data_IF_293416814635
#
_entry.id   IF_293416814635
#
_cell.length_a   1.000
_cell.length_b   1.000
_cell.length_c   1.000
_cell.angle_alpha   90.00
_cell.angle_beta   90.00
_cell.angle_gamma   90.00
#
_symmetry.space_group_name_H-M   'P 1'
#
loop_
_entity.id
_entity.type
_entity.pdbx_description
1 polymer ?
#
# COMPACT_ATOMS: atom_id res chain seq x y z
N UNK A 1 -8.61 -15.68 -16.63
CA UNK A 1 -8.95 -14.25 -17.18
C UNK A 1 -8.13 -13.16 -16.57
N UNK A 2 -8.11 -12.09 -17.41
CA UNK A 2 -7.19 -10.88 -16.35
C UNK A 2 -7.83 -9.85 -16.66
N UNK A 3 -7.97 -8.76 -15.76
CA UNK A 3 -9.18 -7.62 -15.30
C UNK A 3 -8.26 -6.64 -15.95
N UNK A 4 -8.05 -5.73 -16.61
CA UNK A 4 -7.43 -4.35 -17.20
C UNK A 4 -7.31 -3.14 -15.95
N UNK A 5 -6.62 -2.88 -14.86
CA UNK A 5 -6.14 -1.71 -14.70
C UNK A 5 -6.35 -0.53 -15.52
N UNK A 6 -7.45 0.42 -15.55
CA UNK A 6 -7.42 1.54 -16.62
C UNK A 6 -7.71 2.74 -15.61
N UNK A 7 -7.72 2.94 -14.02
CA UNK A 7 -7.62 3.69 -13.14
C UNK A 7 -6.11 4.43 -12.96
N UNK A 8 -6.13 5.56 -13.45
CA UNK A 8 -4.26 6.45 -13.19
C UNK A 8 -4.27 6.46 -12.02
N UNK A 9 -4.84 6.66 -11.23
CA UNK A 9 -5.11 6.25 -9.40
C UNK A 9 -4.22 5.80 -9.17
N UNK A 10 -4.98 4.61 -9.28
CA UNK A 10 -4.66 3.16 -8.96
C UNK A 10 -3.43 2.47 -9.01
N UNK A 11 -3.17 3.00 -10.78
CA UNK A 11 -1.94 2.83 -11.26
C UNK A 11 -0.66 3.07 -10.50
N UNK A 12 -0.65 4.68 -10.13
CA UNK A 12 0.47 5.60 -9.24
C UNK A 12 0.14 4.80 -8.08
N UNK A 13 -0.74 4.25 -7.24
CA UNK A 13 -0.38 3.82 -6.33
C UNK A 13 0.39 2.14 -6.38
N UNK A 14 0.05 1.65 -7.23
CA UNK A 14 0.78 0.31 -7.35
C UNK A 14 2.17 0.98 -7.82
N UNK A 15 2.34 1.49 -8.61
CA UNK A 15 3.70 2.06 -9.10
C UNK A 15 4.77 2.48 -7.42
N UNK A 16 3.89 3.21 -6.74
CA UNK A 16 4.90 3.58 -5.21
C UNK A 16 4.83 2.61 -4.37
N UNK A 17 4.16 1.34 -4.52
CA UNK A 17 4.21 0.29 -3.88
C UNK A 17 5.41 -0.42 -4.42
N UNK A 18 5.08 -0.27 -6.24
CA UNK A 18 6.58 -1.30 -6.30
C UNK A 18 7.94 -0.43 -6.20
N UNK A 19 7.83 0.77 -5.99
CA UNK A 19 9.37 1.95 -5.87
C UNK A 19 9.72 1.42 -4.12
N UNK A 20 8.79 1.28 -3.31
CA UNK A 20 8.92 0.96 -1.99
C UNK A 20 9.55 -0.42 -1.45
N UNK A 21 9.49 -1.20 -2.63
CA UNK A 21 10.00 -3.07 -2.43
C UNK A 21 11.64 -2.43 -2.98
N UNK A 22 11.85 -1.42 -4.10
CA UNK A 22 13.06 -1.62 -4.05
C UNK A 22 14.24 -1.12 -3.23
N UNK A 23 13.53 -0.65 -1.45
CA UNK A 23 14.46 -0.37 -0.81
C UNK A 23 13.92 -1.28 0.66
N UNK A 24 13.10 -2.60 0.14
CA UNK A 24 12.96 -3.35 1.41
C UNK A 24 13.61 -5.14 0.56
N UNK A 25 14.07 -5.38 1.62
CA UNK A 25 14.84 -7.06 1.30
C UNK A 25 13.58 -8.02 1.56
N UNK A 26 12.29 -7.49 2.52
CA UNK A 26 11.31 -8.72 3.01
C UNK A 26 10.36 -9.42 2.36
N UNK A 27 9.95 -9.00 1.34
CA UNK A 27 8.96 -9.41 0.78
C UNK A 27 9.02 -10.03 -0.64
N UNK A 28 9.92 -10.83 -1.03
CA UNK A 28 10.08 -11.32 -2.21
C UNK A 28 8.68 -11.82 -3.41
N UNK A 29 8.00 -12.33 -2.31
CA UNK A 29 6.78 -12.61 -3.19
C UNK A 29 6.14 -11.18 -3.66
N UNK A 30 5.55 -10.43 -2.41
CA UNK A 30 4.96 -8.77 -3.44
C UNK A 30 5.49 -8.16 -3.76
N UNK A 31 6.71 -7.89 -3.65
CA UNK A 31 7.47 -7.21 -4.45
C UNK A 31 7.34 -7.77 -6.08
N UNK A 32 7.33 -9.13 -6.36
CA UNK A 32 7.33 -9.48 -7.43
C UNK A 32 5.86 -9.37 -8.20
N UNK A 33 4.66 -9.29 -6.83
CA UNK A 33 2.96 -9.08 -7.48
C UNK A 33 3.25 -7.53 -7.85
N UNK A 34 3.54 -6.86 -7.43
CA UNK A 34 3.43 -5.36 -7.59
C UNK A 34 4.32 -4.78 -8.65
N UNK A 35 5.37 -5.88 -9.43
CA UNK A 35 6.29 -5.57 -10.03
C UNK A 35 5.50 -6.04 -11.19
N UNK A 36 4.51 -6.94 -11.47
CA UNK A 36 3.97 -7.64 -12.73
C UNK A 36 2.41 -6.70 -12.72
N UNK A 37 2.04 -6.20 -11.55
CA UNK A 37 0.77 -5.20 -11.69
C UNK A 37 1.38 -4.09 -12.30
N UNK A 38 2.62 -3.54 -11.92
CA UNK A 38 3.04 -1.95 -12.51
C UNK A 38 3.23 -2.35 -14.07
N UNK A 39 3.83 -3.29 -14.36
CA UNK A 39 4.90 -3.92 -15.64
C UNK A 39 3.23 -3.46 -16.69
N UNK A 40 2.28 -4.64 -16.04
CA UNK A 40 1.53 -5.49 -17.25
C UNK A 40 0.23 -4.49 -17.49
N UNK A 41 -0.07 -3.67 -15.83
CA UNK A 41 -1.61 -3.04 -15.48
C UNK A 41 -2.91 -3.87 -15.82
N UNK A 42 -2.45 -5.53 -15.35
CA UNK A 42 -3.36 -6.43 -15.31
C UNK A 42 -3.16 -7.00 -13.82
N UNK A 43 -4.21 -7.77 -14.03
CA UNK A 43 -4.86 -8.19 -12.33
C UNK A 43 -5.62 -9.74 -12.79
N UNK A 44 -5.05 -10.58 -12.27
CA UNK A 44 -5.96 -11.97 -12.42
C UNK A 44 -6.17 -12.28 -11.31
N UNK A 45 -7.09 -13.77 -10.90
CA UNK A 45 -7.37 -13.87 -9.34
C UNK A 45 -6.97 -13.95 -8.35
N UNK A 46 -5.54 -14.27 -8.85
CA UNK A 46 -4.77 -14.77 -7.76
C UNK A 46 -3.86 -13.46 -7.32
N UNK A 47 -3.60 -12.69 -8.38
CA UNK A 47 -3.35 -11.84 -8.19
C UNK A 47 -4.29 -10.37 -7.24
N UNK A 48 -5.21 -10.83 -7.28
CA UNK A 48 -6.65 -9.95 -7.10
C UNK A 48 -6.30 -10.51 -5.75
N UNK A 49 -6.28 -11.58 -4.74
CA UNK A 49 -7.02 -12.08 -3.41
C UNK A 49 -5.57 -11.43 -2.69
N UNK A 50 -3.81 -12.17 -3.30
CA UNK A 50 -2.64 -11.77 -3.04
C UNK A 50 -2.67 -10.26 -2.69
N UNK A 51 -2.75 -9.34 -3.86
CA UNK A 51 -2.66 -7.89 -3.46
C UNK A 51 -3.41 -7.68 -2.40
N UNK A 52 -5.15 -7.80 -2.14
CA UNK A 52 -5.75 -7.15 -1.34
C UNK A 52 -5.38 -7.74 -0.02
N UNK A 53 -4.99 -9.17 0.32
CA UNK A 53 -4.30 -9.54 1.13
C UNK A 53 -3.11 -9.07 1.95
N UNK A 54 -2.47 -8.38 0.89
CA UNK A 54 -0.39 -7.46 1.38
C UNK A 54 -1.62 -6.40 1.67
N UNK A 55 -2.34 -5.60 1.00
CA UNK A 55 -2.98 -4.25 1.61
C UNK A 55 -3.73 -3.99 2.70
N UNK A 56 -4.15 -5.01 2.90
CA UNK A 56 -5.14 -5.31 4.68
C UNK A 56 -3.98 -5.57 5.13
N UNK A 57 -3.36 -6.26 5.23
CA UNK A 57 -2.36 -5.99 6.54
C UNK A 57 -1.66 -5.25 6.64
N UNK A 58 -0.64 -4.85 5.76
CA UNK A 58 0.04 -3.25 5.63
C UNK A 58 -0.53 -1.98 5.56
N UNK A 59 -1.61 -2.10 5.64
CA UNK A 59 -3.16 -0.81 5.95
C UNK A 59 -2.62 -1.12 7.54
N UNK A 60 -3.08 -2.43 8.35
CA UNK A 60 -3.71 -2.58 9.78
C UNK A 60 -1.97 -1.71 10.26
N UNK A 61 -1.09 -2.21 10.20
CA UNK A 61 0.29 -2.52 10.56
C UNK A 61 0.52 -0.86 10.02
N UNK A 62 0.28 -0.43 9.36
CA UNK A 62 0.40 1.03 9.18
C UNK A 62 -0.57 1.88 10.16
N UNK A 63 -1.45 1.82 10.21
CA UNK A 63 -2.57 2.45 11.68
C UNK A 63 -1.89 2.14 12.82
N UNK A 64 -1.35 1.17 12.92
CA UNK A 64 -1.16 0.99 14.69
C UNK A 64 0.44 1.37 14.59
N UNK A 65 1.09 1.20 13.65
CA UNK A 65 2.31 2.48 13.89
C UNK A 65 1.85 3.94 13.58
N UNK A 66 1.02 4.51 12.94
CA UNK A 66 1.03 5.62 13.38
C UNK A 66 0.41 6.41 14.39
N UNK A 67 -0.28 5.35 14.90
CA UNK A 67 -1.59 5.56 16.58
C UNK A 67 0.05 5.32 17.39
N UNK A 68 1.18 4.65 17.31
CA UNK A 68 2.22 4.79 18.20
C UNK A 68 2.99 6.07 17.82
N UNK A 69 3.51 6.34 17.31
CA UNK A 69 4.11 7.60 16.20
C UNK A 69 3.79 8.97 17.22
N UNK A 70 2.23 8.83 16.99
CA UNK A 70 1.35 10.38 17.50
C UNK A 70 1.23 10.14 19.02
N UNK A 71 0.82 9.00 19.66
CA UNK A 71 0.80 8.78 21.00
C UNK A 71 2.75 9.08 21.43
N UNK A 72 3.45 8.84 21.12
CA UNK A 72 4.78 9.00 21.13
C UNK A 72 5.66 10.88 21.39
N UNK A 73 4.77 11.30 19.63
CA UNK A 73 5.30 12.54 20.14
C UNK A 73 4.25 13.74 20.86
N UNK A 74 3.25 13.10 21.20
CA UNK A 74 2.49 13.81 22.57
C UNK A 74 2.96 13.55 23.66
N UNK A 75 3.64 12.71 24.05
CA UNK A 75 4.55 12.11 25.15
C UNK A 75 6.12 12.70 25.32
N UNK A 76 6.17 13.50 24.01
CA UNK A 76 7.72 13.59 23.43
C UNK A 76 7.64 14.78 22.59
N UNK A 77 7.40 16.32 23.27
CA UNK A 77 6.72 17.52 21.98
C UNK A 77 8.23 17.61 21.38
N UNK A 78 9.04 17.99 22.27
CA UNK A 78 10.78 18.15 21.59
C UNK A 78 10.91 17.36 20.26
N UNK A 79 10.45 16.23 20.34
CA UNK A 79 10.91 15.55 19.20
C UNK A 79 9.69 15.73 17.48
N UNK A 80 10.61 16.20 16.34
CA UNK A 80 9.97 16.66 15.53
C UNK A 80 9.30 15.29 14.82
N UNK A 81 7.92 15.05 14.41
CA UNK A 81 8.13 13.91 13.90
C UNK A 81 6.40 13.82 12.95
N UNK A 82 6.10 15.39 12.76
CA UNK A 82 5.14 15.72 11.82
C UNK A 82 5.10 15.22 10.59
N UNK A 83 6.04 15.67 9.97
CA UNK A 83 6.32 15.36 8.52
C UNK A 83 6.33 13.61 8.19
N UNK A 84 7.00 12.71 8.84
CA UNK A 84 6.75 11.43 8.68
C UNK A 84 5.78 10.97 9.38
N UNK A 85 4.66 11.63 9.93
CA UNK A 85 3.48 11.27 10.58
C UNK A 85 2.37 11.61 9.04
N UNK A 86 2.80 12.18 8.84
CA UNK A 86 2.19 13.06 7.98
C UNK A 86 2.22 12.00 6.30
N UNK A 87 3.81 12.04 6.11
CA UNK A 87 3.58 10.75 4.94
C UNK A 87 3.15 9.62 5.54
N UNK A 88 2.97 8.61 6.57
CA UNK A 88 2.43 7.41 6.75
C UNK A 88 0.78 7.39 6.20
N UNK A 89 0.11 8.89 6.84
CA UNK A 89 -1.17 8.87 6.73
C UNK A 89 -1.30 9.20 5.08
N UNK A 90 -0.68 9.78 4.50
CA UNK A 90 -0.40 9.94 2.79
C UNK A 90 -0.52 7.99 2.23
N UNK A 91 0.61 7.57 2.60
CA UNK A 91 0.71 5.95 2.86
C UNK A 91 -1.12 5.11 3.26
N UNK A 92 -1.52 5.60 4.27
CA UNK A 92 -2.39 4.65 4.33
C UNK A 92 -3.64 5.05 3.99
N UNK A 93 -4.25 6.58 3.23
CA UNK A 93 -4.71 6.74 2.89
C UNK A 93 -4.67 6.26 0.89
N UNK A 94 -3.66 6.02 0.67
CA UNK A 94 -3.17 4.75 -0.42
C UNK A 94 -3.62 3.91 -0.35
N UNK A 95 -3.53 2.98 0.53
CA UNK A 95 -3.74 1.43 0.96
C UNK A 95 -5.60 1.38 1.25
N UNK A 96 -6.19 2.39 1.47
CA UNK A 96 -7.31 2.56 1.89
C UNK A 96 -7.90 3.12 0.21
N UNK A 97 -7.54 3.48 -0.78
CA UNK A 97 -8.20 3.98 -2.06
C UNK A 97 -8.00 1.93 -2.88
N UNK A 98 -6.59 1.98 -2.77
CA UNK A 98 -5.69 0.44 -3.63
C UNK A 98 -7.25 -0.81 -2.79
N UNK A 99 -7.33 -0.49 -1.83
CA UNK A 99 -8.43 -2.17 -0.68
C UNK A 99 -9.84 -1.52 -1.66
N UNK A 100 -9.77 -0.13 -1.60
CA UNK A 100 -12.04 -0.23 -1.69
C UNK A 100 -11.61 -0.89 -3.81
N UNK A 101 -11.03 -0.13 -4.13
CA UNK A 101 -10.82 -0.51 -5.86
C UNK A 101 -10.60 -1.90 -5.66
N UNK A 102 -9.80 -2.94 -4.97
CA UNK A 102 -9.91 -4.41 -5.37
C UNK A 102 -11.11 -4.90 -4.66
N UNK A 103 -11.80 -4.59 -3.36
CA UNK A 103 -12.54 -5.14 -3.14
C UNK A 103 -14.55 -4.63 -3.99
N UNK A 104 -14.56 -3.39 -5.09
CA UNK A 104 -15.12 -3.18 -5.90
C UNK A 104 -14.97 -4.15 -7.19
N UNK A 105 -14.05 -4.77 -7.72
CA UNK A 105 -13.58 -5.66 -9.08
C UNK A 105 -14.12 -7.38 -8.77
N UNK A 106 -14.90 -7.64 -9.50
CA UNK A 106 -15.04 -8.86 -9.69
C UNK A 106 -14.38 -9.20 -10.45
N UNK A 107 -13.69 -10.14 -9.88
CA UNK A 107 -12.38 -10.82 -10.53
C UNK A 107 -12.69 -12.85 -10.43
#
# INVERSE_FOLDING_TARGET
MYTKIENQRILEIIHNIAEDFRFSSEYEKYAQLFYAMDSTHTLDKKMHIDALEYVKTSKQELKASIAWQEKFQQENPQIEKEQMIATMKVIEKEYDELETYLTMLNV
#
